data_IF_611624496863
#
_entry.id   IF_611624496863
#
_cell.length_a   1.000
_cell.length_b   1.000
_cell.length_c   1.000
_cell.angle_alpha   90.00
_cell.angle_beta   90.00
_cell.angle_gamma   90.00
#
_symmetry.space_group_name_H-M   'P 1'
#
loop_
_entity.id
_entity.type
_entity.pdbx_description
1 polymer ?
#
# COMPACT_ATOMS: atom_id res chain seq x y z
N UNK A 1 -13.33 6.32 -2.71
CA UNK A 1 -13.26 5.21 -3.29
C UNK A 1 -13.58 4.11 -1.98
N UNK A 2 -14.18 3.27 -2.86
CA UNK A 2 -14.80 2.14 -1.94
C UNK A 2 -13.58 1.07 -1.86
N UNK A 3 -13.33 0.80 -0.75
CA UNK A 3 -11.63 0.10 -0.74
C UNK A 3 -11.49 -1.45 -1.47
N UNK A 4 -12.60 -1.93 -1.62
CA UNK A 4 -12.71 -3.03 -2.82
C UNK A 4 -12.54 -2.50 -4.22
N UNK A 5 -12.99 -1.42 -4.29
CA UNK A 5 -12.68 -1.18 -5.84
C UNK A 5 -10.75 -1.25 -6.22
N UNK A 6 -10.30 -0.14 -4.89
CA UNK A 6 -8.89 0.28 -5.11
C UNK A 6 -8.15 -1.32 -5.09
N UNK A 7 -8.17 -2.11 -4.27
CA UNK A 7 -8.15 -3.77 -4.25
C UNK A 7 -8.34 -4.34 -5.71
N UNK A 8 -9.08 -4.05 -6.62
CA UNK A 8 -9.60 -4.61 -7.25
C UNK A 8 -8.91 -4.32 -8.63
N UNK A 9 -8.52 -2.86 -8.62
CA UNK A 9 -7.77 -2.05 -9.56
C UNK A 9 -6.43 -2.72 -9.84
N UNK A 10 -5.71 -2.79 -8.37
CA UNK A 10 -4.50 -3.06 -8.23
C UNK A 10 -4.05 -4.98 -8.43
N UNK A 11 -4.95 -5.70 -8.10
CA UNK A 11 -5.29 -7.00 -8.59
C UNK A 11 -5.24 -6.93 -9.99
N UNK A 12 -6.07 -6.35 -10.63
CA UNK A 12 -6.09 -6.08 -12.29
C UNK A 12 -4.40 -5.87 -12.88
N UNK A 13 -4.31 -4.36 -12.34
CA UNK A 13 -2.95 -3.99 -12.73
C UNK A 13 -1.93 -4.97 -12.68
N UNK A 14 -2.08 -5.47 -11.91
CA UNK A 14 -0.54 -6.56 -11.28
C UNK A 14 -0.70 -8.18 -12.77
N UNK A 15 -2.33 -8.49 -12.40
CA UNK A 15 -2.62 -9.81 -13.54
C UNK A 15 -2.16 -9.43 -14.79
N UNK A 16 -2.43 -8.14 -15.41
CA UNK A 16 -2.17 -7.40 -16.88
C UNK A 16 -0.27 -7.12 -17.03
N UNK A 17 -0.20 -7.31 -16.03
CA UNK A 17 1.63 -7.32 -16.30
C UNK A 17 1.92 -5.48 -16.03
N UNK A 18 0.66 -4.59 -15.97
CA UNK A 18 0.91 -2.98 -16.19
C UNK A 18 1.52 -2.77 -14.79
N UNK A 19 1.07 -3.64 -13.68
CA UNK A 19 1.93 -3.26 -12.23
C UNK A 19 2.51 -4.73 -12.04
N UNK A 20 4.35 -4.25 -11.95
CA UNK A 20 4.78 -5.68 -11.30
C UNK A 20 4.92 -5.15 -9.54
N UNK A 21 4.67 -6.15 -8.96
CA UNK A 21 4.64 -6.18 -7.73
C UNK A 21 6.25 -7.12 -7.26
N UNK A 22 7.56 -5.76 -6.86
CA UNK A 22 8.47 -6.19 -6.03
C UNK A 22 8.30 -6.94 -5.32
N UNK A 23 9.75 -8.18 -5.11
CA UNK A 23 9.71 -9.35 -4.30
C UNK A 23 10.19 -8.63 -2.90
N UNK A 24 10.69 -7.30 -3.03
CA UNK A 24 11.38 -6.79 -1.14
C UNK A 24 10.63 -5.59 -1.30
N UNK A 25 10.18 -5.41 0.39
CA UNK A 25 9.77 -4.12 0.68
C UNK A 25 10.21 -2.64 0.10
N UNK A 26 9.80 -1.66 -0.48
CA UNK A 26 10.46 -0.14 -0.18
C UNK A 26 11.06 0.47 0.03
N UNK A 27 10.27 -0.28 1.56
CA UNK A 27 10.54 0.47 3.03
C UNK A 27 12.27 0.03 3.33
N UNK A 28 11.76 -1.35 3.86
CA UNK A 28 12.97 -2.24 4.52
C UNK A 28 14.20 -2.84 3.48
N UNK A 29 13.47 -2.89 2.55
CA UNK A 29 14.96 -4.00 1.41
C UNK A 29 14.52 -5.66 1.61
N UNK A 30 14.01 -5.40 2.37
CA UNK A 30 13.69 -7.67 3.16
C UNK A 30 12.71 -8.25 1.72
N UNK A 31 13.38 -9.06 1.53
CA UNK A 31 12.79 -10.06 0.67
C UNK A 31 11.38 -10.74 1.69
N UNK A 32 10.21 -10.56 1.66
CA UNK A 32 8.79 -10.53 2.16
C UNK A 32 7.33 -10.66 1.82
N UNK A 33 6.52 -11.35 1.91
CA UNK A 33 5.25 -10.59 1.62
C UNK A 33 4.57 -9.11 1.76
N UNK A 34 4.48 -8.75 0.86
CA UNK A 34 4.19 -7.26 0.48
C UNK A 34 2.77 -7.27 0.61
N UNK A 35 2.46 -5.88 0.90
CA UNK A 35 1.12 -5.25 0.75
C UNK A 35 1.17 -4.40 -0.05
N UNK A 36 0.15 -3.75 -0.62
CA UNK A 36 -0.16 -2.26 -0.95
C UNK A 36 -0.73 -1.24 -0.30
N UNK A 37 0.41 -0.41 -0.12
CA UNK A 37 0.45 1.01 0.36
C UNK A 37 0.17 2.09 -0.13
N UNK A 38 -1.40 2.25 0.34
CA UNK A 38 -1.93 4.01 -0.52
C UNK A 38 -1.75 4.86 0.34
N UNK A 39 -0.88 5.97 0.42
CA UNK A 39 -0.26 6.89 1.42
C UNK A 39 -1.76 8.03 1.72
N UNK A 40 -2.38 7.96 0.70
CA UNK A 40 -3.58 8.48 -0.36
C UNK A 40 -4.72 7.83 -0.78
N UNK A 41 -5.72 7.73 -0.47
CA UNK A 41 -6.74 6.69 -1.09
C UNK A 41 -7.16 7.33 -2.34
N UNK A 42 -6.49 8.10 -2.88
CA UNK A 42 -7.13 8.86 -3.93
C UNK A 42 -7.77 8.11 -4.81
N UNK A 43 -8.92 8.59 -5.76
CA UNK A 43 -9.51 7.48 -6.72
C UNK A 43 -8.45 8.27 -7.92
N UNK A 44 -7.82 9.05 -7.90
CA UNK A 44 -7.11 9.15 -9.48
C UNK A 44 -5.69 8.88 -9.47
N UNK A 45 -5.19 8.15 -8.12
CA UNK A 45 -3.51 7.29 -7.74
C UNK A 45 -3.83 6.54 -7.25
N UNK A 46 -4.72 5.17 -8.18
CA UNK A 46 -4.89 3.92 -7.80
C UNK A 46 -4.06 3.08 -7.65
N UNK A 47 -2.90 3.35 -8.79
CA UNK A 47 -2.08 2.42 -9.09
C UNK A 47 -0.15 2.99 -8.56
N UNK A 48 -0.33 4.12 -7.90
CA UNK A 48 0.45 4.73 -7.43
C UNK A 48 0.70 4.46 -5.86
N UNK A 49 1.19 3.77 -5.45
CA UNK A 49 0.97 2.65 -4.61
C UNK A 49 2.38 2.58 -4.14
N UNK A 50 3.08 1.55 -2.58
CA UNK A 50 4.27 1.54 -2.57
C UNK A 50 4.00 -0.16 -1.91
N UNK A 51 4.62 -1.19 -2.26
CA UNK A 51 4.56 -2.15 -1.98
C UNK A 51 5.65 -2.33 -0.61
N UNK A 52 5.03 -2.58 0.45
CA UNK A 52 5.52 -2.95 2.14
C UNK A 52 5.25 -3.81 2.94
N UNK A 53 6.06 -4.81 3.71
CA UNK A 53 6.09 -5.47 4.51
C UNK A 53 5.25 -4.98 5.41
N UNK A 54 3.65 -6.35 6.01
CA UNK A 54 2.72 -5.90 7.11
C UNK A 54 3.46 -4.93 8.22
N UNK A 55 4.73 -5.57 8.41
CA UNK A 55 5.66 -4.55 9.81
C UNK A 55 6.03 -2.93 9.26
N UNK A 56 6.44 -3.29 8.04
CA UNK A 56 6.44 -1.34 7.83
C UNK A 56 5.00 -0.77 7.49
N UNK A 57 4.36 -1.19 7.35
CA UNK A 57 2.87 -0.84 7.02
C UNK A 57 2.52 -0.34 7.99
N UNK A 58 2.32 -1.25 9.79
CA UNK A 58 1.76 -1.19 10.60
C UNK A 58 2.60 -0.12 11.41
N UNK A 59 4.42 -0.21 11.32
CA UNK A 59 4.85 0.73 12.01
C UNK A 59 4.41 2.32 11.19
N UNK A 60 4.20 2.69 9.62
CA UNK A 60 3.31 3.94 9.97
C UNK A 60 1.96 4.20 10.32
N UNK A 61 1.05 3.42 10.01
CA UNK A 61 -0.18 3.60 11.00
C UNK A 61 0.07 3.88 12.02
N UNK A 62 0.92 3.30 12.81
CA UNK A 62 1.14 3.81 14.40
C UNK A 62 2.36 5.07 14.71
N UNK A 63 2.90 5.23 13.43
CA UNK A 63 3.70 6.59 13.47
C UNK A 63 2.69 7.95 13.55
N UNK A 64 1.93 7.32 12.29
CA UNK A 64 1.08 8.82 11.89
C UNK A 64 -0.05 8.90 13.03
N UNK A 65 -0.46 7.73 13.74
CA UNK A 65 -1.20 8.04 15.28
C UNK A 65 -0.53 8.60 16.16
N UNK A 66 0.83 8.56 16.24
CA UNK A 66 1.28 9.25 17.27
C UNK A 66 1.82 10.54 16.66
N UNK A 67 1.44 11.28 15.76
CA UNK A 67 2.09 12.58 15.32
C UNK A 67 0.51 13.49 14.41
N UNK A 68 -0.69 12.81 14.59
CA UNK A 68 -1.77 13.80 14.09
C UNK A 68 -2.95 12.79 14.95
N UNK A 69 -4.11 13.27 15.72
CA UNK A 69 -4.74 13.27 16.63
C UNK A 69 -6.40 12.16 15.95
N UNK A 70 -6.44 11.63 16.55
CA UNK A 70 -8.39 11.62 16.70
C UNK A 70 -8.98 11.56 15.01
N UNK A 71 -8.91 10.44 14.27
CA UNK A 71 -10.15 9.75 14.04
C UNK A 71 -10.50 8.61 13.37
N UNK A 72 -11.47 7.76 13.47
CA UNK A 72 -11.94 6.38 13.10
C UNK A 72 -12.06 5.44 13.73
#
# INVERSE_FOLDING_TARGET
MDKRAAHMAVYRAIRHGILVKPTHCEKCGEAKPLDAHHDDYSPTRVLDLKFWCRACHSQHHARLRKHGGADG
#
